data_IF_798943846459
#
_entry.id   IF_798943846459
#
_cell.length_a   1.000
_cell.length_b   1.000
_cell.length_c   1.000
_cell.angle_alpha   90.00
_cell.angle_beta   90.00
_cell.angle_gamma   90.00
#
_symmetry.space_group_name_H-M   'P 1'
#
loop_
_entity.id
_entity.type
_entity.pdbx_description
1 polymer ?
#
# COMPACT_ATOMS: atom_id res chain seq x y z
N UNK A 1 10.43 -14.85 -6.96
CA UNK A 1 10.94 -13.26 -6.85
C UNK A 1 9.87 -12.69 -6.48
N UNK A 2 8.82 -12.19 -5.10
CA UNK A 2 7.55 -11.46 -5.35
C UNK A 2 8.15 -9.65 -6.11
N UNK A 3 6.96 -9.45 -7.03
CA UNK A 3 6.70 -7.94 -7.40
C UNK A 3 6.58 -7.26 -6.53
N UNK A 4 7.46 -6.18 -6.83
CA UNK A 4 7.50 -4.82 -6.02
C UNK A 4 5.97 -4.02 -6.84
N UNK A 5 5.25 -3.28 -5.65
CA UNK A 5 4.40 -2.23 -5.91
C UNK A 5 4.89 -0.83 -5.24
N UNK A 6 4.49 0.32 -5.92
CA UNK A 6 4.85 1.58 -5.05
C UNK A 6 3.43 2.00 -5.61
N UNK A 7 2.92 2.09 -4.17
CA UNK A 7 1.66 4.10 -4.34
C UNK A 7 2.19 5.32 -4.09
N UNK A 8 2.00 6.26 -4.22
CA UNK A 8 2.02 7.48 -4.21
C UNK A 8 0.44 8.03 -3.65
N UNK A 9 0.59 8.34 -2.00
CA UNK A 9 -0.89 8.82 -1.57
C UNK A 9 -0.85 9.61 -0.24
N UNK A 10 -1.15 10.07 0.09
CA UNK A 10 -1.91 10.53 1.77
C UNK A 10 -2.00 9.22 2.61
N UNK A 11 -1.25 9.60 3.69
CA UNK A 11 -1.43 8.77 5.24
C UNK A 11 -3.27 9.10 5.35
N UNK A 12 -4.30 8.15 5.74
CA UNK A 12 -5.17 8.26 6.33
C UNK A 12 -5.10 7.68 8.03
N UNK A 13 -5.03 8.09 8.22
CA UNK A 13 -4.83 8.17 10.39
C UNK A 13 -5.61 7.12 10.42
N UNK A 14 -7.04 7.10 10.05
CA UNK A 14 -8.23 6.06 10.37
C UNK A 14 -7.53 4.74 9.73
N UNK A 15 -6.97 4.97 9.07
CA UNK A 15 -6.60 3.32 8.24
C UNK A 15 -7.47 2.96 7.60
N UNK A 16 -8.43 3.65 6.37
CA UNK A 16 -9.61 3.09 5.78
C UNK A 16 -9.25 3.06 4.16
N UNK A 17 -8.58 4.36 4.41
CA UNK A 17 -8.19 4.75 2.73
C UNK A 17 -6.30 5.12 2.75
N UNK A 18 -6.32 5.58 1.95
CA UNK A 18 -5.15 5.90 1.55
C UNK A 18 -3.84 5.32 1.59
N UNK A 19 -2.63 5.39 1.89
CA UNK A 19 -1.38 4.66 1.86
C UNK A 19 -1.89 2.93 2.34
N UNK A 20 -2.34 3.13 3.50
CA UNK A 20 -3.04 2.30 4.74
C UNK A 20 -3.82 0.74 3.82
N UNK A 21 -4.60 2.14 2.99
CA UNK A 21 -5.43 0.49 1.95
C UNK A 21 -4.81 -0.17 1.19
N UNK A 22 -3.98 0.94 0.48
CA UNK A 22 -3.19 0.21 -0.38
C UNK A 22 -2.19 -0.72 -0.26
N UNK A 23 -1.54 -0.37 0.74
CA UNK A 23 -0.45 -1.85 1.16
C UNK A 23 -1.25 -2.68 1.68
N UNK A 24 -2.53 -2.70 2.39
CA UNK A 24 -3.46 -3.81 2.54
C UNK A 24 -3.60 -4.68 0.94
N UNK A 25 -4.33 -3.97 0.29
CA UNK A 25 -4.07 -4.78 -1.12
C UNK A 25 -3.16 -4.80 -1.71
N UNK A 26 -2.21 -4.30 -1.85
CA UNK A 26 -1.22 -5.33 -2.15
C UNK A 26 -0.43 -6.59 -1.02
N UNK A 27 -0.87 -6.72 -0.24
CA UNK A 27 -0.30 -7.76 1.03
C UNK A 27 -1.28 -9.20 0.22
N UNK A 28 -2.82 -8.62 -0.01
CA UNK A 28 -3.89 -9.73 -0.59
C UNK A 28 -3.32 -10.22 -1.92
N UNK A 29 -2.29 -8.95 -3.15
CA UNK A 29 -2.16 -9.67 -3.75
C UNK A 29 -1.08 -10.33 -4.03
N UNK A 30 -0.33 -10.90 -2.83
CA UNK A 30 0.74 -11.11 -2.53
C UNK A 30 2.37 -10.35 -2.95
N UNK A 31 2.48 -8.74 -3.31
CA UNK A 31 3.29 -8.50 -3.53
C UNK A 31 3.65 -7.67 -2.46
N UNK A 32 4.73 -6.62 -2.31
CA UNK A 32 6.04 -5.97 -1.64
C UNK A 32 5.38 -4.62 -1.80
N UNK A 33 4.96 -4.27 -0.88
CA UNK A 33 4.07 -2.52 -1.18
C UNK A 33 5.34 -1.95 -0.17
N UNK A 34 5.91 -0.56 -1.20
CA UNK A 34 6.50 0.72 -0.71
C UNK A 34 5.00 1.99 -0.71
N UNK A 35 5.41 2.82 -0.10
CA UNK A 35 4.61 3.89 -0.04
C UNK A 35 5.77 5.39 -0.82
N UNK A 36 5.30 6.39 -0.71
CA UNK A 36 5.96 7.61 -0.89
C UNK A 36 4.71 7.88 -0.38
N UNK A 37 4.86 9.40 0.73
CA UNK A 37 3.69 9.75 1.24
C UNK A 37 3.88 11.64 0.52
#
# INVERSE_FOLDING_TARGET
MKRIALTIAASDTSGGAGIQADLRAFSIAGVHGYSVI
#
